data_IF_374565750996
#
_entry.id   IF_374565750996
#
_cell.length_a   1.000
_cell.length_b   1.000
_cell.length_c   1.000
_cell.angle_alpha   90.00
_cell.angle_beta   90.00
_cell.angle_gamma   90.00
#
_symmetry.space_group_name_H-M   'P 1'
#
loop_
_entity.id
_entity.type
_entity.pdbx_description
1 polymer ?
#
# COMPACT_ATOMS: atom_id res chain seq x y z
N UNK A 1 -8.96 6.26 -7.62
CA UNK A 1 -9.86 7.02 -8.64
C UNK A 1 -11.58 7.27 -7.61
N UNK A 2 -12.09 5.72 -7.49
CA UNK A 2 -13.47 5.14 -7.44
C UNK A 2 -13.65 5.76 -6.15
N UNK A 3 -13.01 4.73 -4.88
CA UNK A 3 -13.13 5.45 -3.66
C UNK A 3 -12.78 6.73 -3.63
N UNK A 4 -11.77 7.21 -4.17
CA UNK A 4 -11.21 8.71 -3.68
C UNK A 4 -12.78 9.62 -3.94
N UNK A 5 -13.42 9.78 -5.76
CA UNK A 5 -14.23 10.20 -5.81
C UNK A 5 -15.89 9.92 -5.02
N UNK A 6 -16.15 9.19 -4.61
CA UNK A 6 -17.17 8.80 -2.92
C UNK A 6 -17.14 9.44 -2.18
N UNK A 7 -15.99 9.54 -1.86
CA UNK A 7 -15.55 10.14 -0.12
C UNK A 7 -14.88 11.51 -0.45
N UNK A 8 -14.40 12.06 -1.52
CA UNK A 8 -13.53 13.32 -1.53
C UNK A 8 -13.74 14.40 -0.84
N UNK A 9 -15.15 15.01 -1.02
CA UNK A 9 -15.89 16.49 0.16
C UNK A 9 -16.50 15.51 1.39
N UNK A 10 -15.71 14.67 1.94
CA UNK A 10 -16.62 14.02 3.07
C UNK A 10 -15.42 13.27 4.36
N UNK A 11 -15.58 14.04 5.43
CA UNK A 11 -14.56 13.75 6.63
C UNK A 11 -14.72 12.74 7.37
N UNK A 12 -15.67 11.93 7.14
CA UNK A 12 -15.73 10.84 7.82
C UNK A 12 -15.31 9.30 7.62
N UNK A 13 -14.81 9.45 6.08
CA UNK A 13 -13.34 8.40 5.66
C UNK A 13 -12.78 8.94 5.38
N UNK A 14 -11.62 8.61 5.49
CA UNK A 14 -10.09 8.44 4.88
C UNK A 14 -9.94 7.44 3.95
N UNK A 15 -9.46 8.41 2.66
CA UNK A 15 -8.98 7.18 1.43
C UNK A 15 -7.18 7.76 1.23
N UNK A 16 -6.59 6.21 1.38
CA UNK A 16 -5.46 6.45 0.99
C UNK A 16 -5.10 5.31 -0.19
N UNK A 17 -4.09 5.98 -1.09
CA UNK A 17 -3.96 5.05 -2.08
C UNK A 17 -2.72 5.34 -2.39
N UNK A 18 -2.01 3.78 -2.46
CA UNK A 18 -0.40 3.68 -2.83
C UNK A 18 0.07 2.77 -4.07
N UNK A 19 0.33 4.04 -5.18
CA UNK A 19 0.07 3.73 -6.23
C UNK A 19 1.43 3.63 -6.90
N UNK A 20 1.46 3.07 -8.29
CA UNK A 20 2.04 3.58 -8.99
C UNK A 20 1.71 4.92 -9.97
N UNK A 21 2.82 6.31 -9.93
CA UNK A 21 2.60 7.10 -10.19
C UNK A 21 2.14 6.78 -11.89
N UNK A 22 0.73 7.27 -12.61
CA UNK A 22 0.53 7.48 -13.73
C UNK A 22 0.19 5.72 -14.57
N UNK A 23 0.19 4.80 -13.67
CA UNK A 23 0.02 3.60 -13.98
C UNK A 23 -2.22 3.94 -14.49
N UNK A 24 -2.66 4.09 -13.52
CA UNK A 24 -3.96 4.08 -13.98
C UNK A 24 -4.88 4.77 -12.78
N UNK A 25 -5.49 5.74 -12.97
CA UNK A 25 -5.66 6.51 -14.44
C UNK A 25 -4.53 7.22 -14.82
N UNK A 26 -4.22 7.49 -16.06
CA UNK A 26 -3.28 8.23 -15.93
C UNK A 26 -3.00 10.20 -15.93
N UNK A 27 -4.59 10.32 -15.48
CA UNK A 27 -5.28 11.80 -15.15
C UNK A 27 -5.13 12.07 -13.42
N UNK A 28 -5.65 11.04 -13.11
CA UNK A 28 -5.75 11.64 -11.51
C UNK A 28 -4.47 10.57 -10.85
N UNK A 29 -4.55 10.98 -9.00
CA UNK A 29 -3.46 9.94 -8.52
C UNK A 29 -2.31 11.13 -7.73
N UNK A 30 -3.10 12.36 -8.08
CA UNK A 30 -1.86 12.99 -7.65
C UNK A 30 -1.51 13.64 -6.17
N UNK A 31 -0.76 13.19 -5.70
CA UNK A 31 -0.43 13.91 -4.36
C UNK A 31 -1.36 15.04 -3.74
N UNK A 32 -1.56 16.19 -4.45
CA UNK A 32 -1.41 17.43 -4.05
C UNK A 32 -3.30 17.27 -4.17
N UNK A 33 -3.95 15.77 -4.35
CA UNK A 33 -5.61 15.55 -4.03
C UNK A 33 -5.66 15.71 -3.05
N UNK A 34 -5.86 16.75 -2.10
CA UNK A 34 -5.94 15.94 -0.65
C UNK A 34 -7.96 16.19 -0.12
N UNK A 35 -8.77 15.51 -0.98
CA UNK A 35 -10.18 16.31 -0.52
C UNK A 35 -10.47 17.83 -1.28
N UNK A 36 -11.80 17.94 -0.89
CA UNK A 36 -11.97 19.13 -0.56
C UNK A 36 -13.53 19.70 0.00
N UNK A 37 -13.62 20.60 0.43
CA UNK A 37 -14.66 21.37 1.65
C UNK A 37 -14.56 20.80 3.40
N UNK A 38 -15.38 20.07 3.40
CA UNK A 38 -15.55 18.69 4.68
C UNK A 38 -14.25 17.91 4.56
N UNK A 39 -14.08 17.26 3.65
CA UNK A 39 -13.19 16.23 2.72
C UNK A 39 -11.56 16.78 3.00
N UNK A 40 -11.51 17.93 3.21
CA UNK A 40 -10.40 18.57 2.88
C UNK A 40 -9.12 17.52 4.05
N UNK A 41 -7.77 17.29 3.47
CA UNK A 41 -7.06 16.29 4.24
C UNK A 41 -7.41 14.95 4.66
N UNK A 42 -8.36 14.49 4.64
CA UNK A 42 -9.34 12.89 4.07
C UNK A 42 -9.14 12.32 3.04
N UNK A 43 -8.14 13.01 2.34
CA UNK A 43 -7.88 11.92 1.26
C UNK A 43 -6.18 12.29 0.90
N UNK A 44 -5.39 10.84 0.99
CA UNK A 44 -3.88 11.00 0.60
C UNK A 44 -3.60 9.86 -0.71
N UNK A 45 -3.32 10.47 -1.59
CA UNK A 45 -2.20 9.81 -2.71
C UNK A 45 -1.12 10.04 -2.30
N UNK A 46 -0.46 8.58 -2.67
CA UNK A 46 1.28 8.40 -2.37
C UNK A 46 1.48 7.89 -3.67
N UNK A 47 1.84 8.46 -4.80
CA UNK A 47 2.09 8.24 -6.52
C UNK A 47 3.66 7.62 -6.07
N UNK A 48 3.81 6.47 -5.99
CA UNK A 48 5.01 6.13 -6.00
C UNK A 48 5.83 6.09 -7.60
N UNK A 49 7.10 6.28 -7.55
CA UNK A 49 7.73 5.85 -8.90
C UNK A 49 7.70 4.69 -9.74
N UNK A 50 7.58 4.12 -10.91
CA UNK A 50 7.48 2.70 -11.26
C UNK A 50 9.22 2.21 -10.93
N UNK A 51 8.82 0.92 -10.52
CA UNK A 51 10.26 -0.04 -10.06
C UNK A 51 10.25 0.08 -8.32
N UNK A 52 9.63 0.42 -7.85
CA UNK A 52 9.26 0.65 -6.82
C UNK A 52 9.48 -0.66 -5.84
N UNK A 53 9.98 -1.24 -4.89
CA UNK A 53 10.17 -2.33 -4.27
C UNK A 53 9.62 -2.60 -2.76
N UNK A 54 10.35 -2.94 -1.57
CA UNK A 54 9.76 -3.55 -1.39
C UNK A 54 10.11 -2.59 -0.11
N UNK A 55 11.50 -2.01 -0.07
CA UNK A 55 11.45 -0.78 1.07
C UNK A 55 11.08 0.62 0.93
N UNK A 56 11.09 1.15 -0.50
CA UNK A 56 9.91 1.88 -1.17
C UNK A 56 8.95 2.37 -0.29
N UNK A 57 8.03 0.35 -0.12
CA UNK A 57 6.65 0.53 0.37
C UNK A 57 6.47 0.55 1.35
N UNK A 58 7.65 -0.01 2.41
CA UNK A 58 7.68 0.14 3.97
C UNK A 58 7.83 1.53 4.10
N UNK A 59 8.58 2.51 3.54
CA UNK A 59 8.99 3.66 3.87
C UNK A 59 7.77 4.60 3.42
N UNK A 60 6.89 4.30 2.57
CA UNK A 60 5.46 4.69 2.66
C UNK A 60 4.54 4.73 3.02
N UNK A 61 4.42 3.13 3.98
CA UNK A 61 3.29 2.85 4.63
C UNK A 61 3.80 3.32 6.48
N UNK A 62 4.99 3.57 6.64
CA UNK A 62 5.81 3.98 7.38
C UNK A 62 5.68 5.37 7.87
N UNK A 63 5.88 6.33 6.97
CA UNK A 63 5.63 7.74 7.05
C UNK A 63 5.02 8.34 6.69
N UNK A 64 3.59 8.25 5.55
CA UNK A 64 2.50 8.59 5.63
C UNK A 64 1.33 7.67 5.70
N UNK A 65 1.03 6.26 5.68
CA UNK A 65 0.25 5.92 5.42
C UNK A 65 -0.32 5.82 7.19
N UNK A 66 0.56 5.10 7.82
CA UNK A 66 -0.23 4.19 9.57
C UNK A 66 0.25 6.10 10.30
N UNK A 67 0.98 6.94 10.01
CA UNK A 67 0.58 7.99 10.77
C UNK A 67 -0.98 8.85 10.58
N UNK A 68 -0.99 8.85 8.75
CA UNK A 68 -2.08 9.37 8.61
C UNK A 68 -3.67 8.48 9.29
N UNK A 69 -3.66 7.16 9.37
CA UNK A 69 -4.63 5.91 9.67
C UNK A 69 -4.32 6.43 11.07
N UNK A 70 -3.76 6.69 12.15
CA UNK A 70 -3.53 7.06 12.79
C UNK A 70 -4.18 8.81 13.88
N UNK A 71 -3.78 9.68 13.29
CA UNK A 71 -4.45 10.98 12.83
C UNK A 71 -5.45 10.96 12.88
N UNK A 72 -6.35 10.05 11.98
CA UNK A 72 -7.64 10.03 11.91
C UNK A 72 -8.53 9.44 12.75
N UNK A 73 -8.13 8.26 13.29
CA UNK A 73 -8.81 7.79 14.26
C UNK A 73 -10.03 6.89 13.79
N UNK A 74 -9.55 6.13 12.69
CA UNK A 74 -10.98 5.31 12.42
C UNK A 74 -11.66 4.22 13.58
N UNK A 75 -12.84 4.03 13.55
CA UNK A 75 -13.44 3.04 13.72
C UNK A 75 -13.14 1.19 13.48
N UNK A 76 -12.68 1.81 12.02
CA UNK A 76 -12.31 0.31 11.75
C UNK A 76 -11.49 0.52 10.35
N UNK A 77 -10.64 -0.28 9.79
CA UNK A 77 -10.17 -0.35 8.84
C UNK A 77 -10.22 -1.08 7.79
N UNK A 78 -10.54 -0.84 6.29
CA UNK A 78 -11.11 -1.43 4.75
C UNK A 78 -9.72 -1.31 4.25
N UNK A 79 -8.83 -2.15 3.51
CA UNK A 79 -8.02 -2.25 2.37
C UNK A 79 -8.27 -2.77 1.49
N UNK A 80 -8.62 -1.92 0.37
CA UNK A 80 -8.71 -2.43 -1.07
C UNK A 80 -7.15 -3.36 -1.75
N UNK A 81 -7.37 -4.48 -1.21
CA UNK A 81 -5.76 -5.81 -1.09
C UNK A 81 -5.96 -5.56 -2.34
N UNK A 82 -5.25 -4.99 -3.76
CA UNK A 82 -4.38 -5.77 -4.72
C UNK A 82 -3.01 -6.00 -4.72
N UNK A 83 -3.24 -7.15 -5.82
CA UNK A 83 -1.97 -7.61 -5.88
C UNK A 83 -0.80 -7.55 -7.07
N UNK A 84 -1.56 -6.31 -7.62
CA UNK A 84 -0.50 -5.87 -8.80
C UNK A 84 0.72 -5.24 -8.78
N UNK A 85 0.64 -4.58 -7.20
CA UNK A 85 2.33 -4.18 -7.23
C UNK A 85 2.89 -5.34 -7.06
N UNK A 86 2.60 -6.63 -7.26
CA UNK A 86 3.75 -7.86 -7.45
C UNK A 86 4.56 -7.93 -8.71
N UNK A 87 5.53 -8.57 -8.53
CA UNK A 87 7.02 -8.09 -9.24
C UNK A 87 6.69 -9.22 -10.69
N UNK A 88 5.80 -9.86 -11.08
CA UNK A 88 5.45 -10.08 -11.98
C UNK A 88 4.13 -10.46 -12.60
N UNK A 89 3.35 -9.03 -11.78
CA UNK A 89 2.66 -8.26 -12.83
C UNK A 89 2.08 -7.80 -13.82
N UNK A 90 1.92 -8.07 -15.15
CA UNK A 90 1.29 -7.62 -16.43
C UNK A 90 1.20 -6.63 -16.42
N UNK A 91 0.23 -5.62 -15.40
CA UNK A 91 -0.64 -4.37 -15.28
C UNK A 91 0.44 -3.31 -14.47
N UNK A 92 1.63 -3.97 -13.79
CA UNK A 92 2.00 -2.63 -13.25
C UNK A 92 3.79 -2.74 -13.44
N UNK A 93 4.63 -1.71 -12.80
CA UNK A 93 6.06 -1.74 -13.27
C UNK A 93 6.21 -1.68 -11.66
N UNK A 94 5.67 -2.32 -10.88
CA UNK A 94 6.12 -2.35 -9.44
C UNK A 94 7.21 -3.74 -8.64
N UNK A 95 7.78 -3.44 -7.94
CA UNK A 95 8.90 -4.70 -7.84
C UNK A 95 8.16 -5.42 -5.96
N UNK A 96 6.74 -5.33 -5.63
CA UNK A 96 6.91 -5.83 -4.28
C UNK A 96 6.66 -6.96 -4.31
N UNK A 97 7.09 -7.72 -3.39
CA UNK A 97 7.19 -9.21 -3.17
C UNK A 97 6.18 -9.91 -2.15
N UNK A 98 6.34 -11.44 -1.75
CA UNK A 98 5.31 -11.84 -0.77
C UNK A 98 5.53 -11.21 0.41
N UNK A 99 7.06 -10.31 0.87
CA UNK A 99 7.56 -10.28 1.84
C UNK A 99 6.69 -8.67 2.44
N UNK A 100 6.99 -8.15 0.99
CA UNK A 100 6.30 -6.52 1.19
C UNK A 100 4.82 -6.80 1.41
N UNK A 101 3.58 -7.28 1.22
CA UNK A 101 2.57 -7.90 1.53
C UNK A 101 2.48 -8.21 3.02
N UNK A 102 3.30 -9.23 3.42
CA UNK A 102 3.55 -9.31 5.11
C UNK A 102 3.31 -8.01 5.83
N UNK A 103 4.24 -7.67 5.49
CA UNK A 103 5.12 -6.44 6.18
C UNK A 103 3.85 -5.59 6.59
N UNK A 104 3.30 -5.09 5.07
CA UNK A 104 2.39 -4.03 4.99
C UNK A 104 1.09 -4.72 5.85
N UNK A 105 0.59 -5.73 5.78
CA UNK A 105 -0.22 -6.38 6.43
C UNK A 105 -0.47 -6.58 7.64
N UNK A 106 0.92 -6.78 8.43
CA UNK A 106 1.27 -6.91 10.04
C UNK A 106 1.27 -5.70 10.59
N UNK A 107 2.05 -4.26 9.63
CA UNK A 107 1.38 -3.35 10.66
C UNK A 107 0.02 -2.54 10.79
N UNK A 108 -0.46 -2.91 9.27
CA UNK A 108 -1.90 -2.56 9.77
C UNK A 108 -2.70 -3.06 10.49
N UNK A 109 -2.63 -4.48 10.73
CA UNK A 109 -3.47 -5.44 12.21
C UNK A 109 -2.27 -4.64 13.02
N UNK A 110 -1.55 -4.30 13.12
CA UNK A 110 -1.01 -3.76 14.75
C UNK A 110 -1.54 -2.53 15.11
N UNK A 111 -1.57 -1.91 14.05
CA UNK A 111 -2.20 -0.45 14.11
C UNK A 111 -3.19 -0.16 14.51
N UNK A 112 -4.35 -1.20 14.06
CA UNK A 112 -6.13 -1.48 14.04
C UNK A 112 -6.06 -2.42 15.55
N UNK A 113 -5.22 -3.19 16.13
CA UNK A 113 -5.30 -3.39 17.33
C UNK A 113 -4.94 -2.53 18.23
N UNK A 114 -3.85 -1.44 18.31
CA UNK A 114 -3.95 -0.19 18.78
C UNK A 114 -5.09 0.51 18.82
N UNK A 115 -5.81 0.85 17.78
CA UNK A 115 -6.33 2.11 17.31
C UNK A 115 -8.05 2.14 17.25
N UNK A 116 -8.38 0.84 17.15
CA UNK A 116 -9.57 0.41 16.64
C UNK A 116 -10.12 -1.24 16.72
N UNK A 117 -9.13 -2.14 18.02
CA UNK A 117 -9.26 -2.79 18.19
C UNK A 117 -9.47 -4.33 17.48
N UNK A 118 -8.68 -3.79 16.53
CA UNK A 118 -8.26 -5.34 15.82
C UNK A 118 -9.14 -4.96 14.73
N UNK A 119 -9.90 -4.12 14.00
CA UNK A 119 -11.24 -4.20 12.59
C UNK A 119 -10.74 -3.85 11.50
N UNK A 120 -10.18 -5.19 11.14
CA UNK A 120 -9.59 -5.11 10.02
C UNK A 120 -10.62 -5.78 8.28
N UNK A 121 -10.66 -5.74 7.97
CA UNK A 121 -10.59 -6.33 6.59
C UNK A 121 -10.20 -6.09 5.46
N UNK A 122 -9.88 -7.17 4.93
CA UNK A 122 -9.01 -7.27 3.66
C UNK A 122 -10.39 -7.43 2.38
N UNK A 123 -10.68 -6.50 1.21
CA UNK A 123 -11.53 -7.01 -0.24
C UNK A 123 -10.60 -6.70 -0.83
N UNK A 124 -10.03 -8.63 -1.88
CA UNK A 124 -9.48 -8.36 -2.76
C UNK A 124 -9.76 -7.58 -3.90
N UNK A 125 -9.32 -6.97 -4.71
CA UNK A 125 -9.03 -6.08 -5.86
C UNK A 125 -8.24 -6.44 -6.97
N UNK A 126 -7.23 -6.47 -7.28
CA UNK A 126 -6.12 -6.17 -8.70
C UNK A 126 -5.40 -7.25 -8.53
N UNK A 127 -4.64 -7.80 -8.98
CA UNK A 127 -3.80 -9.03 -9.17
C UNK A 127 -4.16 -9.86 -10.06
N UNK A 128 -2.99 -9.66 -11.00
CA UNK A 128 -3.05 -10.36 -12.47
C UNK A 128 -2.05 -11.27 -13.28
N UNK A 129 -1.05 -11.70 -12.18
CA UNK A 129 -0.16 -12.75 -12.49
C UNK A 129 -0.58 -14.16 -11.57
N UNK A 130 -0.98 -14.66 -12.65
CA UNK A 130 -1.80 -16.23 -12.25
C UNK A 130 -0.40 -17.08 -11.52
N UNK A 131 0.73 -16.82 -11.84
CA UNK A 131 1.54 -17.68 -10.80
C UNK A 131 2.36 -17.08 -9.73
N UNK A 132 2.01 -15.84 -9.60
CA UNK A 132 2.56 -15.19 -8.40
C UNK A 132 1.32 -14.51 -7.19
N UNK A 133 0.64 -14.17 -7.66
CA UNK A 133 -0.62 -13.45 -6.85
C UNK A 133 -1.11 -14.73 -5.64
N UNK A 134 -1.05 -16.23 -6.20
CA UNK A 134 -1.15 -17.24 -5.09
C UNK A 134 -0.37 -16.67 -3.74
N UNK A 135 1.11 -17.02 -4.03
CA UNK A 135 1.96 -16.40 -2.87
C UNK A 135 1.85 -15.13 -2.44
N UNK A 136 1.41 -13.76 -2.92
CA UNK A 136 1.54 -12.73 -2.44
C UNK A 136 0.25 -12.95 -1.57
N UNK A 137 -1.12 -13.30 -2.11
CA UNK A 137 -2.49 -12.97 -0.87
C UNK A 137 -1.88 -14.16 0.01
N UNK A 138 -1.83 -15.27 -0.41
CA UNK A 138 -1.47 -16.59 0.91
C UNK A 138 -0.67 -15.92 2.26
N UNK A 139 0.82 -15.21 1.90
CA UNK A 139 0.76 -13.83 3.10
C UNK A 139 0.44 -13.00 3.39
N UNK A 140 -0.98 -12.55 3.00
CA UNK A 140 -1.90 -12.01 3.83
C UNK A 140 -2.63 -12.69 4.75
N UNK A 141 -3.23 -13.83 4.29
CA UNK A 141 -3.67 -14.48 4.88
C UNK A 141 -3.16 -15.16 6.02
N UNK A 142 -2.04 -15.93 5.86
CA UNK A 142 -1.33 -16.06 7.11
C UNK A 142 -1.04 -14.98 8.30
N UNK A 143 -0.64 -13.82 7.86
CA UNK A 143 -0.68 -12.45 9.01
C UNK A 143 -2.45 -12.84 9.48
N UNK A 144 -2.87 -12.85 8.50
CA UNK A 144 -4.53 -12.01 9.28
C UNK A 144 -5.31 -13.55 9.88
N UNK A 145 -4.75 -14.80 9.98
CA UNK A 145 -5.22 -15.91 10.22
C UNK A 145 -4.21 -16.30 11.50
N UNK A 146 -2.92 -16.00 11.42
CA UNK A 146 -2.07 -16.03 12.61
C UNK A 146 -1.47 -17.54 12.10
N UNK A 147 -2.21 -18.20 11.48
CA UNK A 147 -1.90 -19.46 10.76
C UNK A 147 -0.35 -19.91 10.51
N UNK A 148 -0.02 -21.30 11.13
CA UNK A 148 1.17 -21.53 10.70
C UNK A 148 1.52 -22.20 9.17
N UNK A 149 0.44 -22.33 8.46
CA UNK A 149 0.53 -23.18 7.06
C UNK A 149 1.46 -22.15 5.84
N UNK A 150 2.57 -22.65 5.66
CA UNK A 150 3.66 -21.59 5.23
C UNK A 150 3.57 -22.35 3.49
N UNK A 151 3.31 -21.11 2.83
CA UNK A 151 3.84 -21.18 1.45
C UNK A 151 4.63 -20.17 1.20
N UNK A 152 5.92 -20.66 0.95
CA UNK A 152 7.06 -20.52 0.43
C UNK A 152 7.19 -19.88 -0.81
N UNK A 153 7.55 -18.32 -1.57
CA UNK A 153 7.29 -17.85 -2.73
C UNK A 153 8.66 -18.08 -3.24
N UNK A 154 8.44 -19.50 -4.83
CA UNK A 154 9.43 -19.96 -4.92
C UNK A 154 10.82 -18.84 -5.97
N UNK A 155 10.02 -18.03 -6.13
CA UNK A 155 10.75 -16.60 -6.43
C UNK A 155 11.70 -15.93 -5.44
N UNK A 156 11.48 -15.82 -4.20
CA UNK A 156 11.67 -15.13 -3.15
C UNK A 156 13.32 -15.28 -3.20
N UNK A 157 14.14 -15.97 -3.96
CA UNK A 157 15.66 -15.54 -3.89
C UNK A 157 15.96 -14.57 -5.00
N UNK A 158 15.18 -14.83 -5.81
CA UNK A 158 15.87 -14.16 -7.30
C UNK A 158 15.22 -12.76 -7.39
N UNK A 159 13.59 -12.46 -6.24
CA UNK A 159 12.62 -11.11 -6.14
C UNK A 159 14.29 -10.33 -4.94
N UNK A 160 14.68 -10.94 -4.31
CA UNK A 160 15.60 -10.45 -3.48
C UNK A 160 16.73 -9.60 -4.26
N UNK A 161 17.26 -10.31 -5.10
CA UNK A 161 18.32 -9.70 -6.29
C UNK A 161 17.64 -8.36 -6.65
N UNK A 162 16.54 -8.58 -7.55
CA UNK A 162 15.94 -7.96 -8.48
C UNK A 162 15.40 -6.63 -7.60
N UNK A 163 15.41 -6.77 -6.46
CA UNK A 163 14.96 -5.13 -5.85
C UNK A 163 16.27 -3.86 -6.55
N UNK A 164 15.38 -2.94 -6.11
CA UNK A 164 16.24 -1.84 -6.10
C UNK A 164 17.57 -1.55 -5.49
N UNK A 165 18.08 -0.81 -6.33
CA UNK A 165 19.60 -0.91 -5.62
C UNK A 165 19.85 0.38 -4.81
N UNK A 166 20.53 0.95 -3.87
CA UNK A 166 20.79 2.10 -2.84
C UNK A 166 20.67 2.99 -3.30
N UNK A 167 21.00 3.28 -4.76
CA UNK A 167 20.67 4.68 -5.25
C UNK A 167 19.15 5.38 -6.01
N UNK A 168 18.74 4.07 -5.92
CA UNK A 168 17.47 3.93 -6.44
C UNK A 168 16.00 3.99 -5.15
N UNK A 169 16.62 3.66 -4.08
CA UNK A 169 16.01 3.63 -2.49
C UNK A 169 16.50 4.68 -2.38
N UNK A 170 17.48 5.48 -2.49
CA UNK A 170 17.57 7.06 -1.87
C UNK A 170 17.00 7.88 -2.63
N UNK A 171 16.52 8.05 -3.50
CA UNK A 171 15.55 8.55 -4.62
C UNK A 171 14.01 8.57 -3.87
N UNK A 172 13.73 7.07 -3.87
CA UNK A 172 12.18 7.09 -3.62
C UNK A 172 12.21 7.64 -1.60
N UNK A 173 12.99 7.15 -0.60
CA UNK A 173 13.54 7.55 0.57
C UNK A 173 13.24 9.30 0.13
N UNK A 174 14.19 10.36 -0.32
CA UNK A 174 13.95 11.59 -0.58
C UNK A 174 12.38 12.33 -0.81
N UNK A 175 11.63 11.43 -2.17
CA UNK A 175 10.35 11.72 -2.43
C UNK A 175 9.29 11.62 -1.62
N UNK A 176 9.53 10.44 -0.26
CA UNK A 176 8.58 10.16 0.54
C UNK A 176 9.17 11.04 1.77
N UNK A 177 9.87 11.74 2.11
CA UNK A 177 10.51 12.60 2.65
C UNK A 177 9.91 13.74 2.75
N UNK A 178 9.83 14.24 1.41
CA UNK A 178 9.95 15.25 1.24
C UNK A 178 8.21 15.25 0.61
N UNK A 179 6.78 14.17 0.79
CA UNK A 179 5.65 14.45 0.75
C UNK A 179 5.20 14.37 2.12
N UNK A 180 6.45 13.54 3.20
CA UNK A 180 5.53 13.29 4.75
C UNK A 180 6.37 15.11 5.31
N UNK A 181 6.72 15.93 4.77
CA UNK A 181 6.98 17.28 5.30
C UNK A 181 5.97 18.40 5.08
N UNK A 182 5.36 18.03 3.88
CA UNK A 182 4.28 18.71 3.12
C UNK A 182 2.53 18.10 3.63
N UNK A 183 2.46 17.11 4.67
CA UNK A 183 1.57 16.82 5.58
C UNK A 183 1.80 17.81 6.98
#
# INVERSE_FOLDING_TARGET
>A
NGTEAIFYDRADVLTISLHQERNYPLDTGDFAERGNGMGEGANLNVPLPPGTGHRGYMMAIERLALPAIRAFGPDAIVVACGFDAGAFDPLGRMLATQETFREMTRAVMALADDICGGRVVMAHEGGYSEMHVPFLGHAVLEEMSGSRAAAADPFAETLAKRQPGAGFDAYVDRLIAGMAEAL
#
